data_IF_068775663835
#
_entry.id   IF_068775663835
#
_cell.length_a   1.000
_cell.length_b   1.000
_cell.length_c   1.000
_cell.angle_alpha   90.00
_cell.angle_beta   90.00
_cell.angle_gamma   90.00
#
_symmetry.space_group_name_H-M   'P 1'
#
loop_
_entity.id
_entity.type
_entity.pdbx_description
1 polymer ?
#
# COMPACT_ATOMS: atom_id res chain seq x y z
N UNK A 1 -43.53 4.38 24.27
CA UNK A 1 -42.01 4.84 24.64
C UNK A 1 -41.08 3.64 23.91
N UNK A 2 -41.15 2.30 24.27
CA UNK A 2 -40.43 1.21 23.88
C UNK A 2 -40.53 1.15 22.80
N UNK A 3 -41.46 1.40 21.79
CA UNK A 3 -41.73 1.01 20.35
C UNK A 3 -41.72 2.34 19.33
N UNK A 4 -41.27 2.98 20.08
CA UNK A 4 -40.99 4.33 19.43
C UNK A 4 -39.17 4.49 19.44
N UNK A 5 -38.84 3.98 20.55
CA UNK A 5 -37.36 4.05 20.86
C UNK A 5 -36.58 2.57 19.86
N UNK A 6 -37.50 1.86 19.64
CA UNK A 6 -37.35 0.43 19.00
C UNK A 6 -37.38 0.54 17.58
N UNK A 7 -37.95 1.73 16.83
CA UNK A 7 -38.21 1.91 15.31
C UNK A 7 -36.51 2.78 15.18
N UNK A 8 -36.94 3.74 16.13
CA UNK A 8 -36.05 4.90 16.21
C UNK A 8 -34.46 4.38 15.91
N UNK A 9 -33.77 3.49 16.67
CA UNK A 9 -33.18 2.45 16.31
C UNK A 9 -32.66 1.47 15.41
N UNK A 10 -34.20 0.93 15.11
CA UNK A 10 -33.49 0.40 13.85
C UNK A 10 -33.92 0.82 12.59
N UNK A 11 -34.57 1.90 12.19
CA UNK A 11 -34.30 2.80 10.82
C UNK A 11 -32.59 3.09 11.11
N UNK A 12 -32.14 3.88 11.79
CA UNK A 12 -31.02 4.52 11.97
C UNK A 12 -29.76 3.49 11.84
N UNK A 13 -30.16 2.36 12.62
CA UNK A 13 -28.91 1.07 12.41
C UNK A 13 -29.30 0.45 10.83
N UNK A 14 -30.47 0.42 10.63
CA UNK A 14 -30.06 -0.43 8.72
C UNK A 14 -29.56 0.84 8.00
N UNK A 15 -29.88 2.27 8.03
CA UNK A 15 -29.19 2.80 7.36
C UNK A 15 -27.79 2.86 7.95
N UNK A 16 -27.12 2.67 8.68
CA UNK A 16 -25.71 2.61 8.75
C UNK A 16 -25.00 1.19 8.21
N UNK A 17 -25.76 -0.06 8.56
CA UNK A 17 -25.22 -1.26 8.20
C UNK A 17 -25.28 -1.11 6.61
N UNK A 18 -26.15 -0.36 5.69
CA UNK A 18 -26.41 -0.58 4.67
C UNK A 18 -25.15 0.29 3.70
N UNK A 19 -24.60 1.70 4.40
CA UNK A 19 -23.90 2.62 3.95
C UNK A 19 -22.72 1.93 4.26
N UNK A 20 -22.13 1.01 5.31
CA UNK A 20 -21.36 0.43 5.82
C UNK A 20 -20.70 -0.80 4.62
N UNK A 21 -21.71 -1.38 4.33
CA UNK A 21 -22.02 -2.48 2.86
C UNK A 21 -21.36 -1.91 2.03
N UNK A 22 -21.89 -0.79 1.76
CA UNK A 22 -21.53 0.29 0.42
C UNK A 22 -20.11 0.54 0.37
N UNK A 23 -19.88 1.04 1.42
CA UNK A 23 -18.65 1.37 1.53
C UNK A 23 -17.68 0.07 1.60
N UNK A 24 -17.48 -0.68 2.25
CA UNK A 24 -16.84 -2.31 2.16
C UNK A 24 -16.80 -2.67 0.05
N UNK A 25 -17.57 -2.23 -0.41
CA UNK A 25 -18.30 -3.07 -1.41
C UNK A 25 -17.45 -2.11 -2.36
N UNK A 26 -17.52 -0.80 -2.43
CA UNK A 26 -16.81 0.59 -3.08
C UNK A 26 -15.24 -0.34 -2.58
N UNK A 27 -14.56 -0.27 -1.51
CA UNK A 27 -13.17 -0.60 -1.41
C UNK A 27 -12.93 -1.66 -2.06
N UNK A 28 -13.96 -2.91 -1.85
CA UNK A 28 -13.04 -4.35 -2.56
C UNK A 28 -12.76 -3.88 -4.14
N UNK A 29 -14.03 -2.83 -4.68
CA UNK A 29 -13.98 -2.99 -6.13
C UNK A 29 -13.11 -2.25 -6.62
N UNK A 30 -12.57 -1.35 -5.89
CA UNK A 30 -11.43 -0.48 -6.29
C UNK A 30 -9.91 -1.49 -6.08
N UNK A 31 -9.86 -1.82 -5.09
CA UNK A 31 -8.66 -2.90 -4.98
C UNK A 31 -8.82 -4.15 -6.31
N UNK A 32 -9.87 -4.97 -6.79
CA UNK A 32 -9.85 -5.38 -8.07
C UNK A 32 -9.64 -4.88 -8.88
N UNK A 33 -10.18 -3.30 -9.31
CA UNK A 33 -9.65 -2.64 -10.43
C UNK A 33 -8.01 -2.71 -10.30
N UNK A 34 -7.44 -2.06 -9.40
CA UNK A 34 -6.06 -2.09 -9.03
C UNK A 34 -4.98 -3.46 -9.11
N UNK A 35 -5.94 -4.82 -9.15
CA UNK A 35 -5.30 -5.92 -9.33
C UNK A 35 -5.55 -6.46 -11.06
N UNK A 36 -6.33 -6.24 -11.50
CA UNK A 36 -7.04 -6.53 -12.55
C UNK A 36 -5.77 -5.15 -13.75
N UNK A 37 -5.58 -4.05 -13.36
CA UNK A 37 -4.48 -3.29 -14.47
C UNK A 37 -3.50 -3.43 -14.19
N UNK A 38 -2.71 -4.42 -12.65
CA UNK A 38 -1.83 -4.39 -12.38
C UNK A 38 -1.13 -5.67 -12.96
N UNK A 39 -2.39 -6.88 -13.36
CA UNK A 39 -1.78 -7.84 -13.98
C UNK A 39 -1.96 -7.43 -15.95
N UNK A 40 -2.24 -6.82 -15.72
CA UNK A 40 -2.29 -6.21 -17.89
C UNK A 40 -1.21 -5.45 -17.90
N UNK A 41 -1.12 -4.62 -17.02
CA UNK A 41 0.34 -3.92 -16.88
C UNK A 41 1.67 -5.17 -17.34
N UNK A 42 1.41 -6.07 -16.15
CA UNK A 42 2.45 -6.93 -16.14
C UNK A 42 2.86 -8.04 -17.15
N UNK A 43 1.54 -8.42 -17.77
CA UNK A 43 1.24 -8.85 -19.07
C UNK A 43 1.65 -8.02 -20.41
N UNK A 44 1.72 -6.91 -20.51
CA UNK A 44 1.99 -5.70 -21.74
C UNK A 44 3.58 -5.58 -21.83
N UNK A 45 4.40 -5.87 -20.23
CA UNK A 45 6.11 -5.69 -20.68
C UNK A 45 6.60 -7.57 -20.52
N UNK A 46 5.75 -8.33 -20.87
CA UNK A 46 6.06 -9.85 -20.79
C UNK A 46 6.60 -10.20 -19.36
N UNK A 47 6.31 -9.61 -18.04
CA UNK A 47 6.73 -10.06 -16.94
C UNK A 47 6.04 -11.62 -16.66
N UNK A 48 6.45 -12.85 -15.89
CA UNK A 48 6.26 -13.87 -15.41
C UNK A 48 5.15 -13.44 -14.61
N UNK A 49 4.28 -13.92 -14.70
CA UNK A 49 2.88 -13.81 -13.28
C UNK A 49 3.55 -14.60 -12.40
N UNK A 50 4.02 -13.70 -11.41
CA UNK A 50 4.33 -14.72 -9.80
C UNK A 50 3.12 -14.00 -8.96
N UNK A 51 3.43 -15.40 -7.95
CA UNK A 51 2.16 -15.68 -6.82
C UNK A 51 2.94 -14.51 -5.74
N UNK A 52 3.79 -13.19 -5.87
CA UNK A 52 4.34 -12.23 -5.56
C UNK A 52 3.56 -11.63 -5.27
N UNK A 53 2.66 -11.00 -6.80
CA UNK A 53 1.83 -9.94 -7.21
C UNK A 53 0.30 -10.25 -5.99
N UNK A 54 0.10 -11.57 -5.96
CA UNK A 54 -1.29 -11.92 -5.28
C UNK A 54 -1.11 -11.84 -3.74
N UNK A 55 0.00 -12.07 -3.01
CA UNK A 55 0.46 -11.54 -1.85
C UNK A 55 0.85 -10.26 -1.55
N UNK A 56 1.34 -8.99 -2.35
CA UNK A 56 1.24 -7.48 -2.54
C UNK A 56 -0.03 -7.21 -2.32
N UNK A 57 -1.44 -8.19 -3.12
CA UNK A 57 -2.61 -7.46 -2.92
C UNK A 57 -2.68 -7.97 -1.32
N UNK A 58 -2.29 -9.46 -1.35
CA UNK A 58 -3.27 -9.79 0.77
C UNK A 58 -3.01 -8.85 1.67
N UNK A 59 -1.28 -8.21 1.49
CA UNK A 59 -1.23 -7.42 2.37
C UNK A 59 -1.67 -6.32 2.57
N UNK A 60 -1.99 -5.33 1.22
CA UNK A 60 -2.76 -4.10 1.30
C UNK A 60 -4.05 -4.55 1.74
N UNK A 61 -4.30 -5.41 1.10
CA UNK A 61 -6.08 -5.71 1.62
C UNK A 61 -6.06 -5.79 3.49
N UNK A 62 -5.03 -6.19 4.00
CA UNK A 62 -5.16 -6.16 5.54
C UNK A 62 -4.74 -4.93 5.74
N UNK A 63 -4.44 -3.54 5.54
CA UNK A 63 -3.77 -2.57 6.02
C UNK A 63 -5.12 -1.52 5.63
N UNK A 64 -5.73 -2.37 4.34
CA UNK A 64 -7.14 -1.21 4.83
C UNK A 64 -8.41 -1.67 5.42
N UNK A 65 -8.51 -3.27 5.37
CA UNK A 65 -10.19 -3.65 6.01
C UNK A 65 -9.51 -3.56 7.56
N UNK A 66 -8.49 -3.64 8.12
CA UNK A 66 -8.31 -3.38 9.69
C UNK A 66 -8.49 -2.22 10.22
N UNK A 67 -8.42 -0.92 9.72
CA UNK A 67 -9.01 0.38 9.96
C UNK A 67 -9.80 0.59 9.77
N UNK A 68 -10.69 0.09 8.59
CA UNK A 68 -12.05 0.05 8.22
C UNK A 68 -12.78 -0.57 8.82
N UNK A 69 -12.42 -1.58 9.78
CA UNK A 69 -13.12 -2.96 11.12
C UNK A 69 -13.51 -1.66 12.39
N UNK A 70 -12.19 -1.34 12.78
CA UNK A 70 -12.28 -0.43 13.68
C UNK A 70 -13.04 0.65 13.66
N UNK A 71 -12.99 1.76 12.47
CA UNK A 71 -13.92 2.64 11.93
C UNK A 71 -15.54 2.60 11.90
N UNK A 72 -15.62 1.30 11.46
CA UNK A 72 -17.22 0.84 11.84
C UNK A 72 -17.79 0.95 12.97
N UNK A 73 -16.75 0.42 13.87
CA UNK A 73 -17.20 0.18 15.52
C UNK A 73 -17.29 1.09 16.28
N UNK A 74 -16.67 2.41 15.62
CA UNK A 74 -16.33 3.58 15.91
C UNK A 74 -17.74 4.68 15.67
N UNK A 75 -18.15 4.39 14.27
CA UNK A 75 -19.76 4.90 13.76
C UNK A 75 -20.90 3.87 14.40
N UNK A 76 -20.41 2.85 15.07
CA UNK A 76 -21.82 2.14 15.05
C UNK A 76 -22.44 2.71 16.91
N UNK A 77 -20.75 3.26 17.61
CA UNK A 77 -20.79 3.69 18.99
C UNK A 77 -21.76 5.20 18.74
N UNK A 78 -21.06 5.78 17.55
CA UNK A 78 -21.85 7.26 17.43
C UNK A 78 -23.31 7.18 16.80
N UNK A 79 -23.45 6.20 16.40
CA UNK A 79 -25.14 5.92 15.34
C UNK A 79 -26.03 6.64 16.13
N UNK A 80 -26.48 6.61 17.45
CA UNK A 80 -27.48 7.61 18.01
C UNK A 80 -26.77 8.85 18.29
N UNK A 81 -26.07 9.86 17.90
CA UNK A 81 -25.83 10.71 17.66
C UNK A 81 -25.68 11.35 16.24
N UNK A 82 -24.97 10.45 15.72
CA UNK A 82 -24.76 10.89 14.22
C UNK A 82 -24.97 9.79 13.42
N UNK A 83 -26.29 10.48 12.05
CA UNK A 83 -27.31 9.60 11.32
C UNK A 83 -26.18 8.78 10.25
N UNK A 84 -25.32 9.17 10.40
CA UNK A 84 -24.24 8.68 9.17
C UNK A 84 -22.65 7.84 9.26
N UNK A 85 -21.80 6.98 8.91
CA UNK A 85 -20.79 6.36 9.32
C UNK A 85 -19.99 7.16 8.59
N UNK A 86 -19.56 8.68 8.91
CA UNK A 86 -18.93 9.68 8.51
C UNK A 86 -17.42 8.99 8.77
N UNK A 87 -16.60 8.31 9.64
CA UNK A 87 -15.73 7.85 9.88
C UNK A 87 -15.11 6.51 8.51
N UNK A 88 -16.04 5.57 8.73
CA UNK A 88 -15.83 4.63 7.59
C UNK A 88 -16.11 5.38 5.90
N UNK A 89 -16.96 6.15 5.74
CA UNK A 89 -17.09 6.64 4.61
C UNK A 89 -15.53 7.51 4.07
N UNK A 90 -15.23 8.42 5.12
CA UNK A 90 -13.84 9.21 5.02
C UNK A 90 -12.68 8.17 4.57
N UNK A 91 -12.37 7.25 5.01
CA UNK A 91 -11.88 6.02 4.98
C UNK A 91 -11.70 5.11 3.48
N UNK A 92 -13.25 5.02 3.40
CA UNK A 92 -13.54 4.59 1.98
C UNK A 92 -12.88 5.34 0.85
N UNK A 93 -12.95 6.63 1.10
CA UNK A 93 -12.73 7.91 0.36
C UNK A 93 -11.07 7.81 0.10
N UNK A 94 -10.74 7.54 1.10
CA UNK A 94 -9.06 7.50 0.90
C UNK A 94 -8.63 6.40 0.33
N UNK A 95 -8.76 5.28 0.54
CA UNK A 95 -8.82 3.75 0.34
C UNK A 95 -9.14 3.82 -1.29
N UNK A 96 -10.36 4.56 -1.89
CA UNK A 96 -10.29 4.82 -3.39
C UNK A 96 -9.26 5.38 -3.73
N UNK A 97 -9.14 6.69 -3.52
CA UNK A 97 -8.23 7.80 -3.73
C UNK A 97 -6.77 7.10 -3.81
N UNK A 98 -6.15 6.18 -3.47
CA UNK A 98 -4.94 5.71 -3.05
C UNK A 98 -4.87 4.48 -4.34
N UNK A 99 -6.31 3.57 -4.54
CA UNK A 99 -6.29 2.90 -5.82
C UNK A 99 -6.15 3.70 -6.98
N UNK A 100 -6.87 4.09 -7.08
CA UNK A 100 -7.00 4.84 -8.52
C UNK A 100 -5.73 6.01 -9.20
N UNK A 101 -4.99 6.53 -7.92
CA UNK A 101 -3.38 6.76 -7.99
C UNK A 101 -2.60 6.17 -8.34
N UNK A 102 -2.75 4.89 -7.83
CA UNK A 102 -1.76 3.25 -8.16
C UNK A 102 -2.20 3.03 -9.67
N UNK A 103 -3.43 2.94 -10.27
CA UNK A 103 -4.23 2.95 -11.76
C UNK A 103 -3.13 3.37 -12.62
N UNK A 104 -3.95 5.04 -12.30
CA UNK A 104 -2.88 6.26 -13.25
C UNK A 104 -1.58 5.97 -12.78
N UNK A 105 -0.70 6.22 -11.90
CA UNK A 105 0.70 5.98 -12.01
C UNK A 105 1.28 4.92 -13.28
N UNK A 106 2.53 5.64 -14.60
CA UNK A 106 2.75 4.90 -15.77
C UNK A 106 3.63 3.51 -14.68
N UNK A 107 3.46 2.93 -15.63
CA UNK A 107 3.69 1.23 -15.12
C UNK A 107 5.78 1.26 -15.08
N UNK A 108 6.60 2.37 -15.82
CA UNK A 108 7.72 2.37 -15.98
C UNK A 108 8.00 3.23 -14.95
N UNK A 109 7.71 3.92 -14.32
CA UNK A 109 8.34 4.88 -12.97
C UNK A 109 8.19 4.04 -11.72
N UNK A 110 7.62 2.89 -11.61
CA UNK A 110 7.55 1.89 -10.46
C UNK A 110 8.18 1.00 -11.36
N UNK A 111 8.59 0.14 -11.98
CA UNK A 111 9.91 -0.36 -12.41
C UNK A 111 11.05 0.23 -11.75
N UNK A 112 11.35 1.36 -13.05
CA UNK A 112 12.35 2.25 -12.28
C UNK A 112 12.72 2.56 -10.66
N UNK A 113 11.67 2.75 -9.79
CA UNK A 113 11.75 2.67 -8.55
C UNK A 113 12.17 1.58 -7.59
N UNK A 114 11.48 0.38 -8.45
CA UNK A 114 11.62 -0.86 -7.51
C UNK A 114 13.51 -1.57 -8.29
N UNK A 115 13.40 -0.95 -9.18
CA UNK A 115 15.19 -1.02 -9.30
C UNK A 115 15.90 -0.48 -8.66
N UNK A 116 16.19 0.94 -8.45
CA UNK A 116 16.41 1.43 -7.46
C UNK A 116 16.38 1.63 -5.99
N UNK A 117 14.92 0.42 -5.30
CA UNK A 117 15.02 0.17 -4.24
C UNK A 117 15.19 -1.07 -3.93
N UNK A 118 15.58 -2.30 -5.46
CA UNK A 118 16.62 -3.57 -5.01
C UNK A 118 17.92 -3.08 -4.79
N UNK A 119 18.70 -2.26 -5.64
CA UNK A 119 19.93 -2.11 -5.61
C UNK A 119 20.28 -1.13 -4.52
N UNK A 120 19.27 -0.42 -4.02
CA UNK A 120 19.61 0.16 -2.71
C UNK A 120 19.85 -0.42 -1.52
N UNK A 121 18.66 -2.18 -1.35
CA UNK A 121 18.80 -2.70 -0.17
C UNK A 121 19.66 -3.77 -0.69
N UNK A 122 20.80 -4.27 -1.79
CA UNK A 122 21.94 -5.07 -2.17
C UNK A 122 22.66 -4.49 -1.68
N UNK A 123 23.35 -2.62 -1.89
CA UNK A 123 24.35 -1.75 -1.16
C UNK A 123 24.46 -1.67 0.42
N UNK A 124 22.98 -1.51 1.03
CA UNK A 124 23.16 -2.01 2.23
C UNK A 124 23.35 -3.13 2.74
N UNK A 125 23.04 -4.38 2.48
CA UNK A 125 23.42 -6.12 2.92
C UNK A 125 24.76 -5.81 2.59
N UNK A 126 25.18 -5.73 1.38
CA UNK A 126 26.77 -5.26 1.07
C UNK A 126 27.74 -4.23 1.41
N UNK A 127 27.11 -3.52 2.63
CA UNK A 127 27.94 -2.03 3.15
C UNK A 127 29.50 -2.78 3.58
N UNK A 128 29.64 -3.55 4.39
CA UNK A 128 30.71 -4.14 5.18
C UNK A 128 31.94 -4.83 3.85
N UNK A 129 31.39 -5.35 3.08
CA UNK A 129 31.95 -5.92 1.57
C UNK A 129 32.14 -4.53 0.19
N UNK A 130 31.46 -3.62 0.60
CA UNK A 130 32.11 -2.32 -0.15
C UNK A 130 32.82 -1.31 0.56
N UNK A 131 32.98 -1.47 1.53
CA UNK A 131 33.70 -0.78 2.25
C UNK A 131 34.92 -0.91 2.39
N UNK A 132 35.20 -2.59 2.33
CA UNK A 132 36.37 -3.44 2.37
C UNK A 132 36.98 -2.83 0.65
N UNK A 133 36.04 -3.14 -0.02
CA UNK A 133 36.80 -3.01 -1.19
C UNK A 133 37.69 -1.79 -1.73
N UNK A 134 36.63 -0.64 -1.44
CA UNK A 134 37.06 0.70 -1.45
C UNK A 134 38.26 0.55 -0.34
N UNK A 135 38.41 0.28 0.47
CA UNK A 135 39.83 0.57 1.57
C UNK A 135 40.73 -0.04 0.58
N UNK A 136 41.11 -1.14 0.12
CA UNK A 136 41.51 -1.84 -0.59
C UNK A 136 42.04 -1.05 -2.17
N UNK A 137 40.93 -1.11 -2.76
CA UNK A 137 41.61 0.45 -3.86
C UNK A 137 42.42 1.26 -3.79
N UNK A 138 41.66 2.01 -2.30
CA UNK A 138 42.36 3.24 -1.92
C UNK A 138 43.60 3.20 -1.67
N UNK A 139 44.05 2.10 -0.75
CA UNK A 139 45.71 1.57 -0.34
C UNK A 139 46.51 1.29 -1.39
N UNK A 140 45.83 0.53 -2.62
CA UNK A 140 46.76 -0.13 -3.52
C UNK A 140 47.12 1.47 -4.55
N UNK A 141 46.01 2.46 -4.62
CA UNK A 141 45.94 3.37 -5.08
C UNK A 141 47.75 4.79 -5.00
N UNK A 142 47.74 4.62 -3.01
CA UNK A 142 48.33 5.38 -2.49
C UNK A 142 50.37 4.37 -2.44
N UNK A 143 49.62 3.16 -2.63
CA UNK A 143 51.27 2.61 -3.54
C UNK A 143 51.86 2.98 -4.34
N UNK A 144 50.84 2.87 -5.87
CA UNK A 144 51.26 3.50 -6.96
C UNK A 144 51.85 4.47 -7.05
N UNK A 145 51.11 5.87 -6.55
CA UNK A 145 51.73 7.26 -5.99
C UNK A 145 52.65 7.22 -5.19
N UNK A 146 53.29 5.99 -4.24
CA UNK A 146 54.55 6.00 -3.67
C UNK A 146 55.56 5.63 -4.44
N UNK A 147 55.26 4.75 -5.36
CA UNK A 147 56.26 3.89 -6.28
C UNK A 147 56.86 4.77 -7.25
N UNK A 148 55.44 5.70 -7.20
CA UNK A 148 56.52 6.85 -8.76
C UNK A 148 56.97 8.12 -8.63
N UNK A 149 57.13 8.23 -7.10
CA UNK A 149 57.62 9.83 -6.43
C UNK A 149 59.16 9.01 -5.76
N UNK A 150 59.59 7.91 -5.89
CA UNK A 150 60.56 7.15 -5.28
C UNK A 150 61.49 6.60 -6.35
N UNK A 151 61.43 6.55 -7.63
CA UNK A 151 61.80 6.25 -8.92
C UNK A 151 62.47 7.44 -10.03
#
# INVERSE_FOLDING_TARGET
MKDVIYNFINEHMMIHIVLIALCLAATMGAMLVDLITGVMKAKQRGEARTSTGYKKTAVKAKKYFTPFIELCFIDLLCCVVIPFPIFSMIWTGYCIFCEFKSVREKSWGKAELRKAENTMSVIFENKDDIAKIMAQILFDSEKEKEGKRNG
#
